data_IF_897237885940
#
_entry.id   IF_897237885940
#
_cell.length_a   1.000
_cell.length_b   1.000
_cell.length_c   1.000
_cell.angle_alpha   90.00
_cell.angle_beta   90.00
_cell.angle_gamma   90.00
#
_symmetry.space_group_name_H-M   'P 1'
#
loop_
_entity.id
_entity.type
_entity.pdbx_description
1 polymer ?
#
# COMPACT_ATOMS: atom_id res chain seq x y z
N UNK A 1 -14.03 4.26 -6.69
CA UNK A 1 -13.10 4.64 -7.07
C UNK A 1 -12.84 3.28 -7.61
N UNK A 2 -12.64 3.07 -8.88
CA UNK A 2 -12.29 1.59 -9.83
C UNK A 2 -10.70 1.60 -10.15
N UNK A 3 -9.91 0.42 -9.12
CA UNK A 3 -8.94 0.03 -9.30
C UNK A 3 -8.74 -0.55 -10.40
N UNK A 4 -7.92 -0.32 -11.44
CA UNK A 4 -8.06 -0.94 -12.62
C UNK A 4 -6.85 -2.02 -12.65
N UNK A 5 -5.62 -2.04 -11.67
CA UNK A 5 -4.42 -2.82 -11.29
C UNK A 5 -4.43 -2.77 -10.49
N UNK A 6 -4.13 -4.56 -9.64
CA UNK A 6 -3.61 -4.78 -8.49
C UNK A 6 -2.59 -5.75 -7.80
N UNK A 7 -1.64 -5.87 -7.57
CA UNK A 7 -0.57 -6.96 -7.10
C UNK A 7 -0.93 -7.10 -5.61
N UNK A 8 -1.25 -8.27 -5.42
CA UNK A 8 -1.43 -8.75 -4.13
C UNK A 8 -0.01 -9.86 -3.68
N UNK A 9 0.65 -9.30 -2.87
CA UNK A 9 1.72 -10.39 -2.02
C UNK A 9 1.30 -10.74 -0.65
N UNK A 10 1.34 -12.21 -0.31
CA UNK A 10 0.98 -12.90 0.66
C UNK A 10 2.57 -12.92 1.72
N UNK A 11 2.36 -12.64 2.85
CA UNK A 11 3.44 -12.68 3.65
C UNK A 11 3.26 -13.67 4.49
N UNK A 12 4.28 -14.33 5.16
CA UNK A 12 4.11 -15.59 6.48
C UNK A 12 3.85 -14.85 7.74
N UNK A 13 2.82 -15.45 8.53
CA UNK A 13 2.30 -14.81 9.44
C UNK A 13 3.42 -15.00 10.49
N UNK A 14 4.16 -15.91 10.31
CA UNK A 14 5.20 -15.96 11.60
C UNK A 14 6.42 -15.79 11.42
N UNK A 15 6.65 -15.00 10.14
CA UNK A 15 8.26 -14.26 10.14
C UNK A 15 8.27 -12.67 9.98
N UNK A 16 7.00 -12.19 9.88
CA UNK A 16 6.81 -10.79 9.87
C UNK A 16 6.48 -9.88 11.29
N UNK A 17 6.47 -8.97 11.66
CA UNK A 17 6.24 -8.27 12.81
C UNK A 17 5.79 -6.49 12.35
N UNK A 18 5.11 -5.83 12.63
CA UNK A 18 4.83 -4.03 13.23
C UNK A 18 4.35 -4.12 14.02
N UNK A 19 5.55 -2.99 15.06
CA UNK A 19 5.13 -2.50 16.80
C UNK A 19 5.71 -1.22 16.48
N UNK A 20 5.24 -0.60 17.52
CA UNK A 20 5.21 0.50 17.62
C UNK A 20 4.54 1.88 16.58
N UNK A 21 4.88 3.10 16.63
CA UNK A 21 3.98 4.08 16.03
C UNK A 21 2.66 4.44 17.11
N UNK A 22 2.67 3.96 18.03
CA UNK A 22 1.48 3.92 18.78
C UNK A 22 0.39 2.93 18.53
N UNK A 23 0.60 1.91 17.66
CA UNK A 23 -0.21 0.63 18.17
C UNK A 23 -0.01 -0.06 19.16
N UNK A 24 -0.89 -0.39 19.63
CA UNK A 24 -1.74 -1.09 21.11
C UNK A 24 -0.67 -2.43 21.66
N UNK A 25 -0.25 -3.02 20.16
CA UNK A 25 0.14 -4.68 20.54
C UNK A 25 0.97 -4.83 18.51
N UNK A 26 1.84 -5.77 18.87
CA UNK A 26 2.37 -6.52 17.97
C UNK A 26 1.55 -6.84 16.39
N UNK A 27 1.39 -6.50 15.56
CA UNK A 27 0.68 -7.18 14.41
C UNK A 27 1.72 -7.60 13.48
N UNK A 28 0.65 -8.86 12.88
CA UNK A 28 1.32 -9.71 12.19
C UNK A 28 0.81 -9.21 10.77
N UNK A 29 1.72 -9.03 9.39
CA UNK A 29 1.07 -8.45 8.21
C UNK A 29 0.82 -9.56 7.48
N UNK A 30 -0.73 -9.57 6.57
CA UNK A 30 -0.78 -10.87 6.06
C UNK A 30 -0.88 -10.61 4.62
N UNK A 31 -0.74 -9.61 3.98
CA UNK A 31 -0.32 -9.13 2.57
C UNK A 31 -0.27 -7.93 3.10
N UNK A 32 0.38 -6.82 1.98
CA UNK A 32 0.11 -6.18 1.01
C UNK A 32 0.02 -5.98 -0.77
N UNK A 33 -0.78 -4.78 -0.96
CA UNK A 33 -1.27 -4.59 -2.68
C UNK A 33 -0.09 -3.49 -2.96
N UNK A 34 -0.16 -3.04 -4.05
CA UNK A 34 0.18 -2.02 -4.83
C UNK A 34 -1.33 -1.57 -5.51
N UNK A 35 -1.03 0.02 -5.99
CA UNK A 35 -1.87 0.76 -7.13
C UNK A 35 -0.79 1.23 -7.90
N UNK A 36 -1.23 1.80 -8.90
CA UNK A 36 -0.36 1.89 -9.87
C UNK A 36 -1.56 2.79 -10.83
N UNK A 37 -0.93 3.89 -11.75
CA UNK A 37 -1.72 4.42 -12.61
C UNK A 37 -1.60 3.67 -14.50
N UNK A 38 -2.22 4.29 -14.68
CA UNK A 38 -1.52 3.93 -16.42
C UNK A 38 -0.24 4.87 -17.06
N UNK A 39 0.38 4.69 -17.03
CA UNK A 39 2.15 5.68 -17.61
C UNK A 39 1.88 6.65 -16.77
N UNK A 40 2.81 7.54 -16.97
CA UNK A 40 3.39 8.79 -16.59
C UNK A 40 2.37 9.91 -16.46
N UNK A 41 1.67 9.76 -17.15
CA UNK A 41 0.02 10.94 -17.50
C UNK A 41 -1.06 10.80 -16.13
N UNK A 42 -1.30 9.31 -15.49
CA UNK A 42 -1.77 9.17 -14.88
C UNK A 42 -1.38 8.23 -13.83
N UNK A 43 -1.19 9.36 -12.52
CA UNK A 43 -0.72 8.97 -11.19
C UNK A 43 -1.39 8.03 -10.37
N UNK A 44 -1.15 6.94 -9.98
CA UNK A 44 -1.72 6.14 -9.07
C UNK A 44 -2.09 5.38 -7.82
N UNK A 45 -0.79 6.84 -7.11
CA UNK A 45 -1.30 6.68 -5.57
C UNK A 45 -2.91 7.31 -5.19
N UNK A 46 -3.12 6.68 -4.68
CA UNK A 46 -4.47 6.62 -3.67
C UNK A 46 -4.92 8.10 -2.72
N UNK A 47 -3.55 8.37 -2.26
CA UNK A 47 -3.57 8.92 -1.56
C UNK A 47 -2.71 10.60 -1.54
N UNK A 48 -3.08 11.64 -1.25
CA UNK A 48 -1.87 13.00 -1.94
C UNK A 48 -1.23 13.81 -0.79
N UNK A 49 -0.13 14.29 -1.14
CA UNK A 49 0.53 15.33 -0.31
C UNK A 49 0.85 16.44 -0.77
N UNK A 50 -0.38 17.65 -0.51
CA UNK A 50 -0.06 19.22 -0.92
C UNK A 50 -0.99 19.00 -2.35
N UNK A 51 -1.74 18.08 -2.78
CA UNK A 51 -2.52 18.31 -3.85
C UNK A 51 -1.74 17.29 -4.64
N UNK A 52 -0.28 17.05 -4.08
CA UNK A 52 0.41 16.08 -5.21
C UNK A 52 -0.08 14.72 -5.12
N UNK A 53 -0.32 13.92 -6.73
CA UNK A 53 -0.04 12.46 -6.70
C UNK A 53 1.23 11.58 -6.64
N UNK A 54 1.61 10.72 -6.56
CA UNK A 54 2.63 9.70 -7.10
C UNK A 54 2.13 8.71 -8.06
N UNK A 55 3.49 7.67 -8.02
CA UNK A 55 3.33 6.98 -9.55
C UNK A 55 2.64 6.07 -8.56
N UNK A 56 2.25 5.34 -7.99
CA UNK A 56 2.07 4.20 -7.10
C UNK A 56 2.08 4.53 -5.43
N UNK A 57 1.26 3.59 -4.81
CA UNK A 57 1.48 3.74 -3.33
C UNK A 57 1.24 2.25 -2.96
#
# INVERSE_FOLDING_TARGET
MFIVFAVVVYLDDEMMAVKGGGLPASYNPKQFHLHWGNGTTSPGSEHTVDGKKYLME
#
